data_IF_683269368835
#
_entry.id   IF_683269368835
#
_cell.length_a   1.000
_cell.length_b   1.000
_cell.length_c   1.000
_cell.angle_alpha   90.00
_cell.angle_beta   90.00
_cell.angle_gamma   90.00
#
_symmetry.space_group_name_H-M   'P 1'
#
loop_
_entity.id
_entity.type
_entity.pdbx_description
1 polymer ?
#
# COMPACT_ATOMS: atom_id res chain seq x y z
N UNK A 1 3.14 18.88 -28.52
CA UNK A 1 3.77 18.11 -27.89
C UNK A 1 3.57 16.55 -28.29
N UNK A 2 4.40 15.80 -27.77
CA UNK A 2 4.11 14.08 -28.76
C UNK A 2 2.91 13.38 -27.86
N UNK A 3 1.94 12.77 -28.60
CA UNK A 3 1.02 12.38 -28.32
C UNK A 3 0.98 11.48 -29.35
N UNK A 4 0.56 9.92 -28.65
CA UNK A 4 0.53 8.54 -29.42
C UNK A 4 -0.54 8.06 -29.44
N UNK A 5 -1.42 7.65 -30.22
CA UNK A 5 -2.42 6.94 -30.31
C UNK A 5 -2.12 5.18 -30.57
N UNK A 6 -2.30 4.56 -29.32
CA UNK A 6 -1.94 3.29 -29.74
C UNK A 6 -2.70 2.16 -29.54
N UNK A 7 -3.01 1.36 -30.60
CA UNK A 7 -3.86 0.40 -30.62
C UNK A 7 -3.50 -0.86 -31.28
N UNK A 8 -1.98 -0.90 -30.88
CA UNK A 8 -1.17 -2.27 -30.99
C UNK A 8 -0.30 -2.21 -29.84
N UNK A 9 1.04 -3.38 -29.79
CA UNK A 9 1.60 -4.18 -28.90
C UNK A 9 2.73 -2.60 -29.23
N UNK A 10 3.41 -1.39 -28.77
CA UNK A 10 4.13 -0.59 -28.45
C UNK A 10 4.80 0.00 -27.46
N UNK A 11 6.47 0.33 -28.01
CA UNK A 11 7.39 0.17 -26.77
C UNK A 11 7.59 1.93 -27.41
N UNK A 12 7.55 2.97 -26.15
CA UNK A 12 8.00 4.23 -26.00
C UNK A 12 8.37 4.57 -25.12
N UNK A 13 9.97 5.74 -25.24
CA UNK A 13 10.63 6.07 -24.66
C UNK A 13 10.55 7.32 -24.29
N UNK A 14 10.67 7.94 -23.31
CA UNK A 14 10.80 9.34 -22.71
C UNK A 14 12.24 9.82 -21.94
N UNK A 15 12.06 11.21 -22.30
CA UNK A 15 13.29 11.73 -21.98
C UNK A 15 13.01 12.21 -20.23
N UNK A 16 11.87 13.08 -20.06
CA UNK A 16 11.95 13.59 -18.91
C UNK A 16 10.12 13.51 -18.36
N UNK A 17 10.07 12.43 -17.41
CA UNK A 17 9.05 12.26 -16.59
C UNK A 17 9.17 12.59 -15.40
N UNK A 18 8.23 13.85 -14.98
CA UNK A 18 8.29 14.16 -13.36
C UNK A 18 6.83 13.81 -12.58
N UNK A 19 6.29 13.20 -13.23
CA UNK A 19 4.42 12.81 -12.73
C UNK A 19 4.14 11.70 -13.92
N UNK A 20 3.44 10.69 -13.29
CA UNK A 20 2.62 9.58 -13.80
C UNK A 20 1.27 9.69 -14.07
N UNK A 21 0.57 10.17 -14.42
CA UNK A 21 -1.43 9.62 -14.59
C UNK A 21 -1.47 8.29 -15.49
N UNK A 22 -2.51 7.51 -14.68
CA UNK A 22 -2.46 5.92 -16.02
C UNK A 22 -4.41 6.12 -15.34
N UNK A 23 -4.84 5.72 -16.29
CA UNK A 23 -6.37 5.54 -16.44
C UNK A 23 -6.87 4.66 -17.10
N UNK A 24 -7.00 3.38 -16.59
CA UNK A 24 -7.18 1.87 -17.40
C UNK A 24 -8.52 1.46 -16.93
N UNK A 25 -9.67 1.03 -17.46
CA UNK A 25 -10.91 0.59 -17.63
C UNK A 25 -10.34 -0.74 -16.94
N UNK A 26 -10.36 -1.77 -18.28
CA UNK A 26 -9.97 -3.29 -17.40
C UNK A 26 -8.27 -3.36 -18.07
N UNK A 27 -7.62 -4.33 -17.27
CA UNK A 27 -6.48 -5.24 -17.57
C UNK A 27 -5.53 -5.09 -16.07
N UNK A 28 -4.47 -4.86 -16.43
CA UNK A 28 -3.11 -4.56 -15.44
C UNK A 28 -2.35 -2.91 -16.23
N UNK A 29 -2.00 -3.00 -14.80
CA UNK A 29 -0.42 -1.90 -15.31
C UNK A 29 0.18 -2.02 -14.07
N UNK A 30 1.24 -1.81 -14.84
CA UNK A 30 2.90 -2.35 -13.46
C UNK A 30 3.44 -0.88 -13.85
N UNK A 31 3.53 -0.43 -12.65
CA UNK A 31 4.69 0.67 -12.43
C UNK A 31 6.11 0.70 -11.70
N UNK A 32 6.88 0.73 -12.25
CA UNK A 32 8.09 0.12 -11.74
C UNK A 32 9.14 1.44 -11.66
N UNK A 33 9.73 1.91 -10.33
CA UNK A 33 10.90 2.60 -10.40
C UNK A 33 11.97 2.21 -11.19
N UNK A 34 12.98 3.24 -12.11
CA UNK A 34 13.96 2.74 -12.83
C UNK A 34 14.72 3.99 -12.61
N UNK A 35 16.03 3.64 -12.91
CA UNK A 35 17.35 4.53 -13.01
C UNK A 35 17.91 4.99 -14.49
N UNK A 36 16.89 4.08 -15.59
CA UNK A 36 17.15 4.57 -16.67
C UNK A 36 16.16 5.42 -17.43
N UNK A 37 15.95 5.62 -18.86
CA UNK A 37 15.40 6.24 -19.16
C UNK A 37 13.59 5.65 -19.17
N UNK A 38 12.49 6.81 -18.64
CA UNK A 38 11.33 6.70 -18.64
C UNK A 38 10.71 6.02 -19.74
N UNK A 39 10.23 4.70 -19.71
CA UNK A 39 9.06 4.32 -20.85
C UNK A 39 7.64 3.56 -20.33
N UNK A 40 7.22 3.31 -21.45
CA UNK A 40 5.62 2.52 -21.42
C UNK A 40 5.71 1.70 -22.59
N UNK A 41 5.51 0.32 -22.17
CA UNK A 41 5.66 -0.87 -22.72
C UNK A 41 3.97 -1.16 -22.74
N UNK A 42 3.20 -0.39 -24.15
CA UNK A 42 1.88 -1.71 -23.83
C UNK A 42 2.22 -3.46 -24.65
N UNK A 43 1.74 -4.00 -24.17
CA UNK A 43 1.69 -5.32 -24.49
C UNK A 43 0.53 -6.44 -24.89
N UNK A 44 -0.30 -5.85 -24.27
CA UNK A 44 -1.79 -6.32 -25.04
C UNK A 44 -2.58 -4.59 -25.00
N UNK A 45 -3.64 -4.82 -26.15
CA UNK A 45 -4.83 -4.15 -26.26
C UNK A 45 -5.83 -4.50 -27.04
N UNK A 46 -6.80 -4.19 -26.07
CA UNK A 46 -8.10 -4.53 -26.96
C UNK A 46 -9.56 -3.44 -26.71
N UNK A 47 -10.34 -3.13 -27.75
CA UNK A 47 -11.42 -2.41 -27.33
C UNK A 47 -10.78 -1.02 -27.77
N UNK A 48 -10.79 0.32 -27.35
CA UNK A 48 -10.54 1.61 -27.99
C UNK A 48 -8.93 1.97 -27.51
N UNK A 49 -8.56 2.32 -28.87
CA UNK A 49 -6.73 2.94 -28.40
C UNK A 49 -6.59 4.23 -27.40
N UNK A 50 -5.56 3.69 -26.55
CA UNK A 50 -4.52 4.39 -25.52
C UNK A 50 -4.16 5.94 -26.23
N UNK A 51 -4.37 6.69 -25.34
CA UNK A 51 -4.16 7.84 -25.35
C UNK A 51 -2.62 7.79 -24.42
N UNK A 52 -1.48 7.87 -25.31
CA UNK A 52 -0.49 8.31 -24.48
C UNK A 52 0.38 9.29 -25.03
N UNK A 53 0.42 10.40 -23.87
CA UNK A 53 1.24 11.86 -24.01
C UNK A 53 1.87 12.04 -23.17
N UNK A 54 2.71 13.20 -23.20
CA UNK A 54 3.55 13.68 -22.06
C UNK A 54 3.55 15.14 -22.32
N UNK A 55 3.00 16.16 -21.67
CA UNK A 55 3.08 16.92 -21.28
C UNK A 55 3.65 17.93 -19.97
N UNK A 56 4.57 18.66 -20.27
CA UNK A 56 5.48 19.51 -19.19
C UNK A 56 5.82 18.31 -18.54
N UNK A 57 6.85 17.23 -18.60
CA UNK A 57 6.37 16.34 -17.71
C UNK A 57 5.94 15.38 -17.19
N UNK A 58 4.46 15.73 -17.52
CA UNK A 58 3.21 14.71 -17.09
C UNK A 58 2.93 13.41 -18.03
N UNK A 59 3.77 12.68 -18.02
CA UNK A 59 3.39 11.13 -18.73
C UNK A 59 1.71 10.87 -18.25
N UNK A 60 0.85 10.85 -19.29
CA UNK A 60 -0.42 10.71 -19.15
C UNK A 60 -0.75 9.06 -20.08
N UNK A 61 -1.70 8.17 -20.10
CA UNK A 61 -1.78 6.85 -20.32
C UNK A 61 -3.44 6.93 -20.30
N UNK A 62 -4.19 7.06 -20.90
CA UNK A 62 -5.63 7.12 -20.32
C UNK A 62 -6.40 6.68 -22.27
N UNK A 63 -7.09 6.38 -21.49
CA UNK A 63 -8.78 6.49 -23.03
C UNK A 63 -9.33 7.86 -23.51
N UNK A 64 -9.75 7.73 -24.28
CA UNK A 64 -9.85 9.56 -24.64
C UNK A 64 -11.12 9.85 -24.06
N UNK A 65 -11.92 9.09 -23.80
CA UNK A 65 -13.87 9.69 -22.52
C UNK A 65 -13.67 9.10 -21.25
N UNK A 66 -12.55 8.82 -20.67
CA UNK A 66 -11.98 8.73 -19.10
C UNK A 66 -12.33 10.06 -18.57
N UNK A 67 -13.55 10.61 -18.21
CA UNK A 67 -13.34 11.80 -17.29
C UNK A 67 -14.12 11.17 -16.05
N UNK A 68 -13.94 11.32 -14.85
CA UNK A 68 -14.75 11.38 -13.54
C UNK A 68 -15.74 11.54 -13.18
N UNK A 69 -15.98 12.44 -13.64
CA UNK A 69 -17.46 13.73 -13.78
C UNK A 69 -18.25 12.23 -14.75
N UNK A 70 -18.47 11.74 -15.64
CA UNK A 70 -19.13 10.79 -16.48
C UNK A 70 -19.16 9.15 -15.88
N UNK A 71 -19.13 9.46 -14.63
CA UNK A 71 -19.21 7.75 -14.50
C UNK A 71 -19.85 6.76 -14.33
N UNK A 72 -21.22 7.01 -14.81
CA UNK A 72 -22.34 7.00 -15.15
C UNK A 72 -22.63 6.50 -16.40
N UNK A 73 -21.62 7.00 -17.69
CA UNK A 73 -21.79 6.60 -19.02
C UNK A 73 -21.14 5.26 -19.31
N UNK A 74 -20.52 4.50 -18.30
CA UNK A 74 -19.63 3.59 -18.54
C UNK A 74 -20.26 2.03 -17.79
N UNK A 75 -21.55 2.17 -18.02
CA UNK A 75 -22.55 0.97 -17.69
C UNK A 75 -22.77 0.21 -18.54
N UNK A 76 -22.25 0.65 -19.70
CA UNK A 76 -22.14 0.06 -21.20
C UNK A 76 -21.28 -0.97 -20.81
N UNK A 77 -21.26 -2.20 -21.46
CA UNK A 77 -19.86 -3.39 -21.14
C UNK A 77 -18.81 -2.74 -22.33
N UNK A 78 -18.16 -1.92 -21.45
CA UNK A 78 -16.70 -1.84 -22.14
C UNK A 78 -15.63 -2.96 -21.87
N UNK A 79 -15.32 -3.33 -23.26
CA UNK A 79 -14.25 -4.29 -23.63
C UNK A 79 -13.22 -3.94 -23.65
N UNK A 80 -12.96 -2.58 -23.23
CA UNK A 80 -11.44 -1.82 -23.23
C UNK A 80 -10.57 -2.32 -22.07
N UNK A 81 -9.35 -3.38 -22.57
CA UNK A 81 -8.46 -3.68 -21.64
C UNK A 81 -7.24 -3.22 -22.53
N UNK A 82 -6.27 -3.35 -21.20
CA UNK A 82 -4.73 -3.22 -21.77
C UNK A 82 -3.99 -3.83 -20.57
N UNK A 83 -3.09 -3.92 -21.34
CA UNK A 83 -1.94 -4.64 -20.41
C UNK A 83 -0.40 -3.75 -20.51
N UNK A 84 -0.19 -2.62 -19.72
CA UNK A 84 1.13 -1.59 -19.54
C UNK A 84 2.08 -1.40 -18.56
N UNK A 85 3.10 -1.55 -19.01
CA UNK A 85 3.70 -1.51 -18.16
C UNK A 85 5.04 -0.11 -18.18
N UNK A 86 4.85 0.45 -16.82
CA UNK A 86 5.09 2.18 -17.27
C UNK A 86 6.91 1.96 -16.18
N UNK A 87 8.17 2.33 -16.63
CA UNK A 87 9.16 2.66 -16.03
C UNK A 87 9.29 3.99 -15.57
N UNK A 88 9.54 4.67 -14.20
CA UNK A 88 9.60 5.99 -14.52
C UNK A 88 10.43 6.18 -13.13
N UNK A 89 10.81 7.24 -13.17
CA UNK A 89 12.16 7.95 -12.01
C UNK A 89 11.49 7.29 -10.12
N UNK A 90 12.40 7.39 -9.59
CA UNK A 90 11.76 6.69 -8.25
C UNK A 90 11.51 7.97 -7.62
N UNK A 91 11.56 9.26 -7.61
CA UNK A 91 10.89 10.15 -6.93
C UNK A 91 9.71 10.52 -7.82
N UNK A 92 9.09 10.13 -8.70
CA UNK A 92 7.95 10.01 -9.64
C UNK A 92 6.52 9.84 -8.96
N UNK A 93 5.66 11.34 -8.59
CA UNK A 93 4.54 11.54 -8.18
C UNK A 93 3.62 10.32 -9.09
N UNK A 94 2.85 9.58 -8.55
CA UNK A 94 1.84 8.85 -9.86
C UNK A 94 0.32 9.24 -9.40
N UNK A 95 -0.36 8.91 -10.14
CA UNK A 95 -2.07 9.08 -10.13
C UNK A 95 -2.64 7.59 -10.85
N UNK A 96 -3.04 6.83 -10.38
CA UNK A 96 -3.56 5.41 -10.97
C UNK A 96 -5.32 5.77 -10.88
N UNK A 97 -6.49 5.65 -11.66
CA UNK A 97 -7.65 5.13 -11.86
C UNK A 97 -7.59 3.87 -12.77
N UNK A 98 -8.17 3.04 -11.81
CA UNK A 98 -8.87 1.72 -12.33
C UNK A 98 -10.02 1.70 -11.91
N UNK A 99 -10.54 0.73 -12.88
CA UNK A 99 -11.80 0.81 -13.06
C UNK A 99 -11.98 -1.11 -12.61
N UNK A 100 -11.69 -1.96 -13.48
CA UNK A 100 -11.83 -3.42 -12.74
C UNK A 100 -10.10 -3.66 -13.75
N UNK A 101 -9.21 -2.76 -13.59
CA UNK A 101 -7.75 -3.38 -13.44
C UNK A 101 -7.05 -3.70 -12.40
N UNK A 102 -5.92 -4.32 -12.68
CA UNK A 102 -5.44 -4.77 -11.26
C UNK A 102 -3.97 -3.79 -11.67
N UNK A 103 -3.52 -3.28 -10.50
CA UNK A 103 -2.41 -2.39 -10.45
C UNK A 103 -1.37 -2.77 -9.70
N UNK A 104 -0.29 -3.05 -10.06
CA UNK A 104 0.84 -3.11 -9.18
C UNK A 104 2.06 -1.71 -9.19
N UNK A 105 2.46 -1.64 -8.54
CA UNK A 105 3.34 -0.13 -8.15
C UNK A 105 4.67 -0.64 -7.53
N UNK A 106 6.07 -0.33 -7.89
CA UNK A 106 7.72 -0.89 -6.89
C UNK A 106 7.94 0.54 -7.11
N UNK A 107 8.48 0.48 -5.91
CA UNK A 107 10.00 1.30 -5.70
C UNK A 107 10.26 2.91 -5.91
N UNK A 108 8.94 3.26 -5.45
CA UNK A 108 8.38 4.52 -5.69
C UNK A 108 8.92 5.24 -4.17
N UNK A 109 9.72 5.92 -4.05
CA UNK A 109 9.77 7.19 -3.00
C UNK A 109 8.94 8.75 -2.87
N UNK A 110 7.92 8.71 -4.28
CA UNK A 110 7.26 10.20 -4.17
C UNK A 110 5.60 9.74 -3.24
N UNK A 111 5.53 8.16 -3.41
CA UNK A 111 4.28 7.81 -2.93
C UNK A 111 3.28 7.76 -4.52
N UNK A 112 2.17 7.24 -3.71
CA UNK A 112 1.34 6.85 -5.09
C UNK A 112 -0.39 7.71 -4.58
N UNK A 113 -1.06 7.81 -5.17
CA UNK A 113 -2.40 8.34 -5.50
C UNK A 113 -3.25 7.28 -5.95
N UNK A 114 -4.18 6.33 -5.67
CA UNK A 114 -4.76 5.16 -6.27
C UNK A 114 -6.17 5.54 -6.31
N UNK A 115 -7.39 5.36 -7.06
CA UNK A 115 -8.67 5.37 -7.39
C UNK A 115 -8.92 4.32 -8.07
N UNK A 116 -9.98 3.35 -7.09
CA UNK A 116 -10.70 1.98 -8.08
C UNK A 116 -12.01 1.96 -7.68
N UNK A 117 -12.26 1.21 -8.63
CA UNK A 117 -14.00 0.55 -8.71
C UNK A 117 -14.05 -0.92 -7.93
N UNK A 118 -13.65 -1.51 -8.70
CA UNK A 118 -13.11 -3.35 -8.19
C UNK A 118 -11.59 -3.47 -9.18
N UNK A 119 -11.04 -3.49 -8.10
CA UNK A 119 -9.26 -3.50 -8.43
C UNK A 119 -8.78 -4.05 -6.93
N UNK A 120 -7.72 -5.05 -7.92
CA UNK A 120 -6.35 -5.49 -6.74
C UNK A 120 -5.15 -4.40 -7.45
N UNK A 121 -4.95 -4.09 -5.96
CA UNK A 121 -3.73 -3.04 -6.36
C UNK A 121 -2.27 -3.98 -5.19
N UNK A 122 -1.24 -3.61 -5.31
CA UNK A 122 0.11 -4.23 -5.22
C UNK A 122 1.06 -3.11 -4.92
N UNK A 123 1.60 -2.75 -3.94
CA UNK A 123 2.15 -2.02 -3.46
C UNK A 123 3.58 -2.48 -2.98
N UNK A 124 4.74 -2.47 -3.66
CA UNK A 124 6.31 -2.95 -2.85
C UNK A 124 6.99 -1.87 -3.03
N UNK A 125 7.74 -1.95 -1.91
CA UNK A 125 9.03 -1.10 -1.69
C UNK A 125 8.20 0.57 -1.80
N UNK A 126 7.76 0.84 -1.40
CA UNK A 126 7.03 2.29 -1.77
C UNK A 126 6.93 3.29 -0.40
N UNK A 127 7.80 4.19 -0.13
CA UNK A 127 8.08 5.26 0.40
C UNK A 127 7.31 6.43 0.46
N UNK A 128 7.18 7.30 1.36
CA UNK A 128 6.31 8.67 1.14
C UNK A 128 4.46 8.31 1.39
N UNK A 129 3.67 9.30 0.98
CA UNK A 129 2.33 9.45 1.26
C UNK A 129 1.23 8.24 0.03
N UNK A 130 0.95 7.31 0.71
CA UNK A 130 -0.03 6.42 -0.29
C UNK A 130 -1.43 7.03 0.06
N UNK A 131 -2.10 6.85 -1.16
CA UNK A 131 -3.62 7.15 -0.89
C UNK A 131 -4.43 6.39 -1.84
N UNK A 132 -5.60 5.51 -1.26
CA UNK A 132 -5.74 4.96 -1.92
C UNK A 132 -7.77 4.70 -1.81
N UNK A 133 -8.18 5.19 -2.59
CA UNK A 133 -9.93 5.29 -2.45
C UNK A 133 -10.68 3.68 -3.56
N UNK A 134 -11.21 3.45 -2.46
CA UNK A 134 -11.57 2.20 -3.73
C UNK A 134 -13.11 1.51 -3.16
N UNK A 135 -14.06 1.10 -4.20
CA UNK A 135 -15.23 0.71 -4.11
C UNK A 135 -14.82 -0.45 -3.44
N UNK A 136 -14.62 -1.68 -4.57
CA UNK A 136 -13.95 -2.90 -3.64
C UNK A 136 -12.87 -3.77 -4.51
N UNK A 137 -12.35 -4.71 -4.04
CA UNK A 137 -11.43 -5.21 -4.23
C UNK A 137 -9.98 -5.04 -3.59
N UNK A 138 -8.84 -5.37 -3.24
CA UNK A 138 -7.60 -5.72 -2.00
C UNK A 138 -6.69 -4.42 -2.81
N UNK A 139 -6.06 -3.56 -1.09
CA UNK A 139 -4.83 -3.15 -1.10
C UNK A 139 -3.77 -4.05 -0.40
N UNK A 140 -2.94 -4.79 -0.93
CA UNK A 140 -1.95 -5.31 -0.78
C UNK A 140 -0.78 -4.35 -0.69
N UNK A 141 -0.22 -3.59 0.36
CA UNK A 141 1.22 -3.07 0.61
C UNK A 141 2.57 -3.85 1.54
N UNK A 142 3.63 -3.74 0.87
CA UNK A 142 4.85 -4.56 1.52
C UNK A 142 5.75 -3.55 1.58
N UNK A 143 6.51 -3.42 2.76
CA UNK A 143 7.71 -2.43 2.72
C UNK A 143 7.27 -1.10 2.48
N UNK A 144 6.19 -1.09 2.76
CA UNK A 144 5.69 0.66 2.57
C UNK A 144 6.00 1.60 4.11
N UNK A 145 6.28 2.59 3.70
CA UNK A 145 7.01 3.75 4.64
C UNK A 145 6.47 4.75 4.29
N UNK A 146 6.18 5.63 5.39
CA UNK A 146 5.51 6.85 5.53
C UNK A 146 3.63 7.12 6.18
N UNK A 147 3.10 7.72 5.47
CA UNK A 147 2.13 7.61 5.58
C UNK A 147 0.84 6.85 4.44
N UNK A 148 0.02 6.15 4.99
CA UNK A 148 -1.67 5.14 4.02
C UNK A 148 -2.49 5.90 4.62
N UNK A 149 -3.45 6.13 3.43
CA UNK A 149 -4.70 6.35 3.94
C UNK A 149 -5.08 5.71 2.59
N UNK A 150 -6.45 4.71 3.45
CA UNK A 150 -7.14 3.81 2.92
C UNK A 150 -8.75 4.26 3.04
N UNK A 151 -9.49 4.14 1.95
CA UNK A 151 -10.82 4.28 2.36
C UNK A 151 -11.60 3.09 1.24
N UNK A 152 -12.47 2.38 1.34
CA UNK A 152 -13.06 1.69 1.17
C UNK A 152 -14.45 1.49 1.52
N UNK A 153 -15.35 0.65 0.89
CA UNK A 153 -16.56 0.58 0.99
C UNK A 153 -16.62 -0.87 1.35
N UNK A 154 -16.09 -1.76 0.09
CA UNK A 154 -16.13 -3.16 0.86
C UNK A 154 -14.62 -3.90 -0.07
N UNK A 155 -13.84 -3.15 0.23
CA UNK A 155 -12.08 -3.92 0.18
C UNK A 155 -11.61 -4.82 1.07
N UNK A 156 -10.90 -5.23 0.42
CA UNK A 156 -9.81 -5.62 2.40
C UNK A 156 -8.09 -5.04 2.07
N UNK A 157 -7.52 -4.49 3.39
CA UNK A 157 -6.08 -3.81 3.28
C UNK A 157 -5.44 -4.74 4.04
N UNK A 158 -4.15 -5.23 3.22
CA UNK A 158 -3.26 -5.60 3.99
C UNK A 158 -1.70 -5.10 3.83
N UNK A 159 -1.15 -5.16 5.15
CA UNK A 159 0.09 -4.60 5.24
C UNK A 159 0.65 -5.03 5.72
N UNK A 160 2.03 -5.70 4.88
CA UNK A 160 2.79 -6.32 6.02
C UNK A 160 4.60 -5.80 5.77
N UNK A 161 5.21 -5.77 6.93
CA UNK A 161 6.57 -5.26 6.88
C UNK A 161 6.29 -3.40 6.93
N UNK A 162 7.38 -2.23 6.74
CA UNK A 162 7.04 -1.08 6.79
C UNK A 162 6.96 -0.48 8.22
N UNK A 163 7.44 0.79 8.22
CA UNK A 163 7.42 1.87 9.22
C UNK A 163 6.56 3.04 8.97
N UNK A 164 5.51 3.07 9.77
CA UNK A 164 4.10 4.28 9.12
C UNK A 164 4.50 5.34 10.11
N UNK A 165 4.33 6.60 9.61
CA UNK A 165 3.90 7.73 10.38
C UNK A 165 2.52 7.98 10.48
N UNK A 166 1.78 7.06 9.66
CA UNK A 166 0.42 7.27 9.46
C UNK A 166 -0.09 6.35 9.11
N UNK A 167 -1.30 5.36 9.79
CA UNK A 167 -1.98 4.79 9.25
C UNK A 167 -3.54 5.28 9.30
N UNK A 168 -4.23 5.70 8.27
CA UNK A 168 -5.73 5.86 8.34
C UNK A 168 -6.17 5.30 7.43
N UNK A 169 -7.16 4.33 8.02
CA UNK A 169 -7.75 3.22 7.48
C UNK A 169 -9.80 3.11 7.59
N UNK A 170 -10.76 3.70 6.92
CA UNK A 170 -11.52 4.24 6.90
C UNK A 170 -12.66 2.96 5.78
N UNK A 171 -13.05 1.75 6.36
CA UNK A 171 -13.96 1.18 5.62
C UNK A 171 -15.74 0.81 6.34
N UNK A 172 -16.45 0.28 5.51
CA UNK A 172 -17.06 -0.38 5.41
C UNK A 172 -17.64 -2.03 5.99
N UNK A 173 -17.57 -2.55 5.14
CA UNK A 173 -17.35 -3.99 4.97
C UNK A 173 -16.04 -4.20 4.25
N UNK A 174 -15.16 -5.46 4.97
CA UNK A 174 -14.34 -6.29 4.62
C UNK A 174 -12.96 -6.24 5.72
N UNK A 175 -11.76 -7.07 5.11
CA UNK A 175 -10.86 -7.41 6.44
C UNK A 175 -9.67 -6.03 6.36
N UNK A 176 -8.93 -5.84 7.46
CA UNK A 176 -7.83 -5.03 7.44
C UNK A 176 -7.03 -5.56 8.51
N UNK A 177 -6.01 -5.95 8.21
CA UNK A 177 -4.62 -6.53 7.93
C UNK A 177 -3.53 -5.88 8.33
N UNK A 178 -2.91 -5.50 9.62
CA UNK A 178 -1.80 -4.49 9.47
C UNK A 178 -0.77 -5.11 10.16
N UNK A 179 0.47 -5.55 9.91
CA UNK A 179 1.67 -6.00 10.43
C UNK A 179 2.46 -5.01 10.12
N UNK A 180 3.27 -3.97 10.51
CA UNK A 180 3.90 -2.60 10.55
C UNK A 180 4.25 -2.34 12.11
N UNK A 181 5.74 -1.86 12.03
CA UNK A 181 6.02 -0.77 12.95
C UNK A 181 5.40 0.48 12.78
N UNK A 182 5.14 1.55 14.00
CA UNK A 182 5.00 3.08 13.72
C UNK A 182 6.35 3.59 14.08
N UNK A 183 6.56 4.67 13.48
CA UNK A 183 7.59 5.49 13.69
C UNK A 183 7.42 6.19 14.97
N UNK A 184 8.07 6.63 15.96
CA UNK A 184 7.99 7.28 17.28
C UNK A 184 6.85 7.87 17.97
N UNK A 185 6.75 9.13 16.87
CA UNK A 185 5.21 9.56 17.01
C UNK A 185 4.05 9.38 16.24
N UNK A 186 4.70 8.31 15.79
CA UNK A 186 3.25 7.71 14.33
C UNK A 186 1.67 7.41 15.09
N UNK A 187 0.89 7.42 14.19
CA UNK A 187 -0.46 7.21 14.72
C UNK A 187 -1.51 6.06 13.47
N UNK A 188 -2.04 5.51 14.07
CA UNK A 188 -3.02 4.10 13.15
C UNK A 188 -4.49 4.65 14.01
N UNK A 189 -5.27 5.16 13.42
CA UNK A 189 -6.75 5.15 12.86
C UNK A 189 -7.29 4.63 12.19
N UNK A 190 -8.34 3.14 12.91
CA UNK A 190 -8.56 2.36 11.75
C UNK A 190 -10.93 2.52 12.11
N UNK A 191 -11.25 2.78 11.13
CA UNK A 191 -12.36 2.58 11.31
C UNK A 191 -13.31 1.60 10.64
N UNK A 192 -13.87 1.24 11.03
CA UNK A 192 -15.03 -0.12 10.67
C UNK A 192 -16.63 -0.47 11.27
N UNK A 193 -17.06 -0.57 10.08
CA UNK A 193 -18.73 -1.15 10.80
C UNK A 193 -18.41 -2.19 10.95
N UNK A 194 -18.32 -3.12 9.52
CA UNK A 194 -18.53 -4.78 10.15
C UNK A 194 -17.37 -5.71 9.64
N UNK A 195 -16.15 -4.86 9.08
CA UNK A 195 -14.82 -5.85 9.03
C UNK A 195 -13.88 -6.11 10.15
N UNK A 196 -13.70 -7.71 9.99
CA UNK A 196 -12.74 -8.17 11.00
C UNK A 196 -11.13 -7.11 10.72
N UNK A 197 -10.70 -6.89 12.27
CA UNK A 197 -9.47 -6.04 12.15
C UNK A 197 -8.46 -6.47 13.08
N UNK A 198 -7.23 -7.13 12.10
CA UNK A 198 -6.39 -7.45 12.84
C UNK A 198 -4.93 -6.47 12.55
N UNK A 199 -4.70 -6.10 13.80
CA UNK A 199 -3.48 -4.90 14.23
C UNK A 199 -1.77 -6.31 14.67
N UNK A 200 -0.90 -6.45 14.17
CA UNK A 200 -0.03 -6.89 14.33
C UNK A 200 1.29 -5.88 14.74
N UNK A 201 1.87 -5.70 15.72
CA UNK A 201 2.83 -4.35 16.28
C UNK A 201 4.01 -5.07 16.66
N UNK A 202 5.54 -4.87 16.10
CA UNK A 202 6.32 -5.00 17.08
C UNK A 202 6.40 -5.24 18.63
N UNK A 203 7.13 -6.24 20.22
CA UNK A 203 6.64 -6.40 21.04
C UNK A 203 7.07 -5.17 21.94
N UNK A 204 8.32 -4.57 21.27
CA UNK A 204 8.96 -3.26 21.96
C UNK A 204 7.70 -2.08 21.79
N UNK A 205 6.77 -2.24 20.41
CA UNK A 205 6.04 -0.87 20.24
C UNK A 205 5.64 0.03 21.52
N UNK A 206 5.92 1.00 21.26
CA UNK A 206 5.53 2.33 21.93
C UNK A 206 4.13 3.34 21.92
N UNK A 207 3.45 2.96 22.21
CA UNK A 207 2.15 3.87 22.11
C UNK A 207 0.56 3.42 22.81
N UNK A 208 -0.05 4.47 22.84
CA UNK A 208 -1.72 4.67 23.69
C UNK A 208 -2.32 4.08 22.89
N UNK A 209 -2.86 2.98 23.18
CA UNK A 209 -3.65 2.05 22.61
C UNK A 209 -5.18 2.10 22.75
N UNK A 210 -6.00 2.07 22.18
CA UNK A 210 -7.54 2.32 22.39
C UNK A 210 -8.42 1.27 21.43
N UNK A 211 -8.80 -0.02 21.68
CA UNK A 211 -9.57 -0.84 21.18
C UNK A 211 -10.68 -0.65 20.99
N UNK A 212 -11.81 -0.66 20.26
CA UNK A 212 -13.02 -0.74 20.64
C UNK A 212 -14.34 -1.49 19.81
N UNK A 213 -15.08 -2.04 19.63
CA UNK A 213 -16.05 -2.88 19.12
C UNK A 213 -17.28 -3.01 19.92
N UNK A 214 -18.42 -2.09 18.96
CA UNK A 214 -19.50 -2.56 19.86
C UNK A 214 -20.24 -3.73 20.09
N UNK A 215 -20.16 -4.58 19.44
CA UNK A 215 -20.75 -6.04 18.88
C UNK A 215 -19.44 -7.25 19.09
N UNK A 216 -18.18 -6.75 18.49
CA UNK A 216 -17.35 -7.50 18.07
C UNK A 216 -16.66 -7.84 19.41
N UNK A 217 -16.01 -8.96 18.90
CA UNK A 217 -14.51 -9.34 20.42
C UNK A 217 -13.82 -8.35 20.10
N UNK A 218 -12.89 -8.03 21.10
CA UNK A 218 -11.39 -7.46 21.86
C UNK A 218 -11.00 -8.16 21.76
N UNK A 219 -9.69 -8.57 21.20
CA UNK A 219 -8.55 -9.49 22.25
C UNK A 219 -7.01 -8.97 21.90
N UNK A 220 -6.32 -8.86 22.50
CA UNK A 220 -4.78 -8.64 22.79
C UNK A 220 -4.13 -9.81 23.56
N UNK A 221 -2.32 -9.62 22.86
CA UNK A 221 -1.67 -10.51 23.33
C UNK A 221 -0.68 -9.43 24.18
N UNK A 222 -0.85 -8.33 24.40
CA UNK A 222 0.43 -7.11 25.23
C UNK A 222 -0.34 -7.07 26.34
N UNK A 223 0.20 -7.95 27.45
CA UNK A 223 -0.17 -8.42 28.92
C UNK A 223 -0.24 -7.02 29.96
N UNK A 224 -0.09 -6.20 29.43
CA UNK A 224 -0.40 -4.44 29.67
C UNK A 224 -1.96 -4.00 29.33
N UNK A 225 -2.43 -4.96 28.34
CA UNK A 225 -3.81 -4.27 27.82
C UNK A 225 -4.80 -5.30 28.12
N UNK A 226 -5.75 -4.73 28.95
CA UNK A 226 -6.69 -5.78 29.80
C UNK A 226 -7.99 -5.45 29.42
N UNK A 227 -8.67 -6.06 28.13
CA UNK A 227 -10.02 -5.77 27.65
C UNK A 227 -11.21 -5.68 29.03
N UNK A 228 -11.91 -4.66 28.66
CA UNK A 228 -13.36 -4.53 29.60
C UNK A 228 -14.26 -4.56 29.13
N UNK A 229 -15.18 -5.65 29.06
CA UNK A 229 -16.50 -6.07 28.59
C UNK A 229 -17.61 -4.92 29.49
N UNK A 230 -18.28 -4.29 28.90
CA UNK A 230 -19.69 -4.06 29.33
C UNK A 230 -20.63 -4.33 28.69
N UNK A 231 -21.91 -4.10 28.96
CA UNK A 231 -22.88 -4.56 28.00
C UNK A 231 -23.52 -3.90 26.84
N UNK A 232 -22.98 -4.49 25.87
CA UNK A 232 -23.07 -3.99 24.62
C UNK A 232 -21.83 -3.08 24.42
N UNK A 233 -20.65 -3.62 24.58
CA UNK A 233 -19.21 -2.97 24.07
C UNK A 233 -18.02 -3.60 24.90
N UNK A 234 -16.90 -3.88 23.91
CA UNK A 234 -15.68 -4.26 24.18
C UNK A 234 -14.48 -3.04 24.15
N UNK A 235 -13.86 -3.20 24.99
CA UNK A 235 -12.76 -2.06 24.76
C UNK A 235 -11.44 -2.39 25.70
N UNK A 236 -10.76 -1.84 24.96
CA UNK A 236 -9.27 -1.87 25.20
C UNK A 236 -8.98 -0.49 25.97
N UNK A 237 -7.89 0.68 27.06
CA UNK A 237 -7.49 1.44 26.71
C UNK A 237 -6.50 1.71 27.59
N UNK A 238 -5.21 1.37 27.11
CA UNK A 238 -4.25 1.65 27.95
C UNK A 238 -2.96 1.67 27.07
N UNK A 239 -1.92 1.98 27.87
CA UNK A 239 -0.32 2.00 26.83
C UNK A 239 0.67 0.67 26.80
N UNK A 240 0.97 0.78 26.13
CA UNK A 240 2.46 0.29 26.33
C UNK A 240 3.46 0.65 25.47
N UNK A 241 4.41 0.79 26.36
CA UNK A 241 5.69 1.50 26.78
C UNK A 241 5.02 2.27 27.56
N UNK A 242 6.37 3.82 26.86
CA UNK A 242 5.88 4.96 27.61
C UNK A 242 4.32 5.67 26.72
N UNK A 243 4.16 5.57 25.70
CA UNK A 243 2.94 5.79 25.15
C UNK A 243 3.29 6.64 23.72
N UNK A 244 4.02 7.24 23.40
CA UNK A 244 4.75 7.90 22.27
C UNK A 244 3.35 8.04 21.32
N UNK A 245 3.49 7.25 20.36
CA UNK A 245 2.43 6.85 19.82
C UNK A 245 1.19 6.02 19.64
N UNK A 246 0.46 6.31 18.84
CA UNK A 246 -1.37 6.26 19.21
C UNK A 246 -1.96 5.32 18.33
N UNK A 247 -2.24 4.22 18.72
CA UNK A 247 -3.26 3.08 17.58
C UNK A 247 -4.83 2.99 18.75
N UNK A 248 -5.59 3.43 17.57
CA UNK A 248 -6.67 3.49 17.63
C UNK A 248 -7.78 2.96 16.68
N UNK A 249 -8.48 1.61 16.90
CA UNK A 249 -9.56 0.76 16.41
C UNK A 249 -11.22 1.10 16.69
N UNK A 250 -11.34 1.39 16.09
CA UNK A 250 -13.36 1.37 16.32
C UNK A 250 -13.79 0.83 15.42
N UNK A 251 -15.04 -0.35 15.67
CA UNK A 251 -15.59 -1.39 14.93
C UNK A 251 -16.55 -1.31 15.49
N UNK A 252 -18.41 -1.30 14.78
CA UNK A 252 -19.41 -1.58 15.03
C UNK A 252 -19.43 -2.90 15.22
N UNK A 253 -19.67 -3.81 14.29
CA UNK A 253 -19.87 -5.49 14.41
C UNK A 253 -18.16 -6.19 14.49
N UNK A 254 -17.21 -6.06 13.81
CA UNK A 254 -16.24 -6.85 13.67
C UNK A 254 -15.46 -7.07 14.59
N UNK A 255 -14.40 -7.89 14.55
CA UNK A 255 -13.78 -8.68 15.77
C UNK A 255 -12.40 -7.46 15.35
N UNK A 256 -11.91 -7.41 16.77
CA UNK A 256 -10.77 -6.00 16.96
C UNK A 256 -9.34 -7.35 17.42
N UNK A 257 -8.75 -7.66 17.04
CA UNK A 257 -7.36 -8.36 17.73
C UNK A 257 -6.35 -7.86 17.08
N UNK A 258 -5.31 -7.17 18.36
CA UNK A 258 -4.06 -6.52 18.60
C UNK A 258 -3.25 -7.62 18.81
N UNK A 259 -2.19 -8.06 17.68
CA UNK A 259 -1.20 -8.92 18.19
C UNK A 259 0.06 -8.60 18.50
N UNK A 260 1.09 -9.53 18.89
CA UNK A 260 2.48 -9.25 19.61
C UNK A 260 3.34 -9.99 18.29
N UNK A 261 4.22 -9.22 17.76
CA UNK A 261 5.42 -9.57 16.97
C UNK A 261 6.37 -9.86 17.57
N UNK A 262 7.05 -11.27 17.75
CA UNK A 262 7.87 -11.44 18.51
C UNK A 262 9.43 -11.08 18.41
N UNK A 263 10.02 -10.12 18.60
CA UNK A 263 11.11 -10.34 18.46
C UNK A 263 12.42 -11.29 17.46
N UNK A 264 12.53 -11.14 16.20
CA UNK A 264 13.63 -12.01 15.89
C UNK A 264 14.68 -11.57 16.71
N UNK A 265 14.90 -12.90 17.19
CA UNK A 265 16.90 -13.23 17.73
C UNK A 265 17.35 -12.95 16.43
N UNK A 266 18.13 -12.11 16.96
CA UNK A 266 19.31 -11.75 15.95
C UNK A 266 20.56 -12.42 16.10
N UNK A 267 20.72 -14.21 15.78
CA UNK A 267 21.74 -14.59 16.15
C UNK A 267 22.77 -13.80 15.83
N UNK A 268 23.58 -13.79 16.65
CA UNK A 268 24.65 -12.81 16.33
C UNK A 268 25.97 -13.46 15.66
N UNK A 269 25.97 -12.96 13.87
CA UNK A 269 26.90 -13.99 13.23
C UNK A 269 28.37 -13.78 13.74
N UNK A 270 28.60 -15.37 14.38
CA UNK A 270 29.83 -15.70 14.46
C UNK A 270 30.61 -15.13 13.89
N UNK A 271 31.49 -14.18 14.41
CA UNK A 271 32.70 -13.61 13.75
C UNK A 271 34.23 -15.02 13.72
N UNK A 272 33.90 -15.41 12.57
CA UNK A 272 34.87 -16.17 12.47
C UNK A 272 36.30 -15.67 12.57
N UNK A 273 36.98 -16.10 13.71
CA UNK A 273 38.44 -15.74 14.15
C UNK A 273 38.91 -15.99 12.89
N UNK A 274 39.67 -15.32 12.41
CA UNK A 274 40.66 -15.31 11.07
C UNK A 274 41.96 -15.38 12.37
N UNK A 275 42.57 -15.69 13.34
CA UNK A 275 43.64 -15.87 13.94
C UNK A 275 44.28 -16.92 13.90
N UNK A 276 44.92 -17.59 13.38
CA UNK A 276 46.10 -18.63 13.64
C UNK A 276 46.47 -19.04 11.95
N UNK A 277 47.14 -18.38 11.37
CA UNK A 277 48.44 -18.59 10.50
C UNK A 277 49.13 -16.91 10.10
N UNK A 278 50.22 -17.40 11.19
CA UNK A 278 51.41 -16.70 11.11
C UNK A 278 52.64 -17.10 11.71
N UNK A 279 52.92 -18.29 12.11
CA UNK A 279 53.88 -18.63 13.18
C UNK A 279 54.82 -19.74 12.74
N UNK A 280 55.16 -20.14 11.43
CA UNK A 280 56.57 -21.14 11.49
C UNK A 280 57.21 -20.76 10.10
N UNK A 281 58.13 -20.14 9.91
CA UNK A 281 59.47 -20.15 9.41
C UNK A 281 60.38 -19.71 8.89
N UNK A 282 60.86 -19.27 10.58
CA UNK A 282 63.06 -19.17 10.73
C UNK A 282 63.49 -20.08 10.90
N UNK A 283 63.94 -21.00 10.84
CA UNK A 283 65.66 -21.56 11.26
C UNK A 283 65.72 -22.84 9.78
N UNK A 284 66.38 -22.31 9.25
CA UNK A 284 67.51 -22.89 8.45
C UNK A 284 68.43 -22.69 6.94
#
# INVERSE_FOLDING_TARGET
MPHWTVDAPTSLNFDDVTALQVRLIAGTVAVMATNDKPSVLVTDISGRPLQVGCDDGTLTIAYESLSWERLLDWLQPLRDSAAVTVTVPADCPIQLGVVTASAVVCGLSSGASVKGVSSDITLDGVAGDVQADTVSGTLEGRDVDGAVRFKSVSGDLTLADGSLALLEADNISGQIAADVSLAATGAMRISTISGDVTVRLPADSDAQVRLHSTSGKVRTEFDSLRPVAMPGSHTVSSNVGAGSGKVSVNSVSGAVTLLRRPQRRTTPRAETSRAEAGMESETR
#
